data_IF_270062835759
#
_entry.id   IF_270062835759
#
_cell.length_a   1.000
_cell.length_b   1.000
_cell.length_c   1.000
_cell.angle_alpha   90.00
_cell.angle_beta   90.00
_cell.angle_gamma   90.00
#
_symmetry.space_group_name_H-M   'P 1'
#
loop_
_entity.id
_entity.type
_entity.pdbx_description
1 polymer ?
#
# COMPACT_ATOMS: atom_id res chain seq x y z
N UNK A 1 0.87 -8.66 -0.69
CA UNK A 1 -0.51 -8.12 -1.24
C UNK A 1 -1.64 -7.48 -0.45
N UNK A 2 -2.80 -6.99 -0.92
CA UNK A 2 -3.86 -6.30 0.12
C UNK A 2 -5.43 -6.49 -0.44
N UNK A 3 -5.59 -7.09 0.65
CA UNK A 3 -7.13 -7.72 0.66
C UNK A 3 -8.19 -6.57 0.79
N UNK A 4 -9.45 -6.48 0.02
CA UNK A 4 -10.95 -6.06 0.92
C UNK A 4 -11.23 -6.56 2.00
N UNK A 5 -10.98 -5.63 2.88
CA UNK A 5 -11.92 -6.19 3.91
C UNK A 5 -13.53 -5.96 4.32
N UNK A 6 -13.81 -4.84 3.77
CA UNK A 6 -15.42 -4.58 3.75
C UNK A 6 -15.86 -3.70 2.98
N UNK A 7 -17.15 -3.71 1.99
CA UNK A 7 -17.78 -2.86 1.24
C UNK A 7 -18.74 -2.14 1.43
N UNK A 8 -18.66 -0.71 1.89
CA UNK A 8 -20.08 0.27 2.21
C UNK A 8 -20.83 0.87 0.61
N UNK A 9 -21.98 0.72 0.33
CA UNK A 9 -22.70 1.54 -0.37
C UNK A 9 -22.33 3.33 0.23
N UNK A 10 -22.47 3.85 -1.05
CA UNK A 10 -22.86 5.12 -0.59
C UNK A 10 -23.89 5.35 -2.13
N UNK A 11 -24.94 6.40 -1.53
CA UNK A 11 -26.07 6.44 -2.35
C UNK A 11 -26.66 5.07 -3.21
N UNK A 12 -26.75 5.59 -4.33
CA UNK A 12 -27.05 4.43 -5.91
C UNK A 12 -25.78 4.60 -6.73
N UNK A 13 -24.82 5.56 -6.39
CA UNK A 13 -23.84 5.88 -7.68
C UNK A 13 -22.65 5.36 -7.00
N UNK A 14 -22.03 4.69 -6.02
CA UNK A 14 -20.99 4.25 -5.53
C UNK A 14 -20.80 3.37 -4.54
N UNK A 15 -19.52 3.01 -4.21
CA UNK A 15 -19.09 2.41 -3.31
C UNK A 15 -17.57 2.68 -2.69
N UNK A 16 -17.69 2.50 -1.03
CA UNK A 16 -16.47 2.55 -0.50
C UNK A 16 -16.10 1.16 0.05
N UNK A 17 -14.18 1.25 -0.68
CA UNK A 17 -13.63 -0.12 -0.23
C UNK A 17 -13.11 0.33 0.85
N UNK A 18 -13.20 -0.78 2.08
CA UNK A 18 -12.36 -0.69 2.86
C UNK A 18 -10.93 -1.74 2.66
N UNK A 19 -9.65 -1.35 3.03
CA UNK A 19 -8.80 -2.66 2.66
C UNK A 19 -7.60 -2.50 4.04
N UNK A 20 -7.23 -3.63 3.67
CA UNK A 20 -6.52 -4.00 5.11
C UNK A 20 -5.54 -3.43 5.62
N UNK A 21 -4.52 -2.91 4.09
CA UNK A 21 -3.32 -1.70 4.85
C UNK A 21 -3.52 -0.45 5.30
N UNK A 22 -5.27 -0.32 5.94
CA UNK A 22 -5.68 0.68 6.11
C UNK A 22 -6.22 2.03 5.85
N UNK A 23 -6.46 1.53 4.62
CA UNK A 23 -7.40 2.40 3.56
C UNK A 23 -8.35 2.22 3.24
N UNK A 24 -9.38 3.43 4.21
CA UNK A 24 -11.10 3.16 3.84
C UNK A 24 -11.62 4.49 3.50
N UNK A 25 -10.88 5.90 3.09
CA UNK A 25 -11.19 6.79 2.49
C UNK A 25 -12.10 6.91 1.35
N UNK A 26 -11.15 6.20 0.40
CA UNK A 26 -11.48 5.95 -1.23
C UNK A 26 -13.10 5.84 -1.59
N UNK A 27 -13.58 6.65 -2.46
CA UNK A 27 -14.67 6.51 -3.13
C UNK A 27 -14.41 6.30 -4.67
N UNK A 28 -15.54 4.67 -4.83
CA UNK A 28 -15.55 4.04 -6.26
C UNK A 28 -16.45 4.68 -7.02
N UNK A 29 -16.97 5.19 -8.03
CA UNK A 29 -18.48 5.26 -8.52
C UNK A 29 -18.35 3.87 -9.67
N UNK A 30 -19.96 3.71 -9.98
CA UNK A 30 -19.85 2.19 -10.81
C UNK A 30 -19.49 2.59 -12.15
N UNK A 31 -19.37 3.21 -12.74
CA UNK A 31 -18.60 4.19 -14.16
C UNK A 31 -17.78 3.93 -13.53
N UNK A 32 -16.38 4.21 -12.77
CA UNK A 32 -15.30 4.24 -12.93
C UNK A 32 -14.89 2.70 -12.70
N UNK A 33 -15.53 1.69 -11.35
CA UNK A 33 -15.35 0.49 -11.73
C UNK A 33 -15.63 0.06 -12.78
N UNK A 34 -16.30 0.26 -13.48
CA UNK A 34 -16.35 -0.42 -15.06
C UNK A 34 -15.37 -0.04 -16.02
N UNK A 35 -15.23 1.25 -15.74
CA UNK A 35 -13.98 1.93 -16.76
C UNK A 35 -12.77 0.76 -16.20
N UNK A 36 -12.36 0.46 -14.92
CA UNK A 36 -11.44 0.02 -14.16
C UNK A 36 -11.37 -1.54 -15.10
N UNK A 37 -12.65 -2.02 -14.74
CA UNK A 37 -12.63 -3.51 -15.73
C UNK A 37 -12.52 -3.65 -17.18
N UNK A 38 -13.28 -2.72 -17.99
CA UNK A 38 -13.18 -3.17 -19.16
C UNK A 38 -11.83 -2.50 -19.95
N UNK A 39 -11.19 -1.65 -19.47
CA UNK A 39 -9.08 -1.10 -19.91
C UNK A 39 -8.51 -1.37 -18.64
N UNK A 40 -8.61 -2.78 -17.76
CA UNK A 40 -8.02 -3.58 -17.38
C UNK A 40 -6.67 -3.94 -17.39
N UNK A 41 -6.86 -4.69 -18.94
CA UNK A 41 -5.45 -5.25 -19.36
C UNK A 41 -4.66 -4.13 -20.09
N UNK A 42 -5.16 -3.05 -20.37
CA UNK A 42 -4.19 -1.97 -20.87
C UNK A 42 -3.78 -0.82 -20.27
N UNK A 43 -4.26 -0.50 -18.68
CA UNK A 43 -3.86 0.11 -17.49
C UNK A 43 -2.88 -1.03 -16.87
N UNK A 44 -3.40 -2.20 -16.65
CA UNK A 44 -2.03 -3.07 -15.83
C UNK A 44 -1.14 -3.62 -16.72
N UNK A 45 -0.63 -3.42 -17.90
CA UNK A 45 0.13 -3.48 -19.09
C UNK A 45 1.03 -2.20 -18.97
N UNK A 46 0.34 -1.10 -18.36
CA UNK A 46 0.96 0.02 -18.51
C UNK A 46 1.57 0.45 -17.22
N UNK A 47 0.77 -0.18 -15.99
CA UNK A 47 1.74 -0.34 -14.69
C UNK A 47 2.65 -1.23 -14.63
N UNK A 48 2.78 -2.56 -15.06
CA UNK A 48 3.94 -2.95 -15.24
C UNK A 48 5.37 -2.79 -16.12
N UNK A 49 4.72 -2.04 -17.12
CA UNK A 49 5.69 -0.98 -17.67
C UNK A 49 6.81 -0.18 -16.71
N UNK A 50 6.26 0.85 -15.85
CA UNK A 50 6.49 1.39 -15.28
C UNK A 50 7.20 0.84 -14.11
N UNK A 51 6.90 -0.04 -13.59
CA UNK A 51 7.14 -0.92 -12.44
C UNK A 51 8.77 -1.06 -13.03
N UNK A 52 8.81 -1.85 -14.03
CA UNK A 52 10.40 -2.52 -15.28
C UNK A 52 10.94 -1.17 -15.34
N UNK A 53 10.27 -0.30 -15.53
CA UNK A 53 11.46 1.13 -15.74
C UNK A 53 12.04 1.25 -14.78
N UNK A 54 11.67 1.84 -13.49
CA UNK A 54 12.09 1.96 -12.17
C UNK A 54 13.02 0.71 -11.56
N UNK A 55 12.97 -0.54 -12.17
CA UNK A 55 13.60 -1.65 -11.07
C UNK A 55 12.72 -1.91 -10.26
N UNK A 56 11.60 -1.73 -10.43
CA UNK A 56 10.89 -1.96 -8.67
C UNK A 56 9.92 -3.36 -9.19
N UNK A 57 9.55 -4.40 -7.99
CA UNK A 57 8.83 -5.37 -7.69
C UNK A 57 7.27 -4.84 -6.96
N UNK A 58 6.52 -5.24 -8.04
CA UNK A 58 4.81 -5.01 -7.25
C UNK A 58 5.29 -6.11 -5.87
N UNK A 59 5.54 -6.99 -5.93
CA UNK A 59 5.94 -7.71 -4.52
C UNK A 59 6.91 -6.93 -3.75
N UNK A 60 6.14 -7.00 -2.34
CA UNK A 60 8.21 -6.31 -1.57
C UNK A 60 8.71 -7.60 -0.96
N UNK A 61 7.93 -9.12 -1.01
CA UNK A 61 8.67 -9.95 -0.63
C UNK A 61 8.37 -11.33 -1.31
N UNK A 62 8.78 -11.47 -2.56
CA UNK A 62 8.70 -12.81 -3.59
C UNK A 62 8.74 -13.76 -3.33
N UNK A 63 9.00 -14.21 -2.43
CA UNK A 63 9.68 -15.57 -1.67
C UNK A 63 8.91 -16.07 -0.50
N UNK A 64 8.04 -14.97 0.39
CA UNK A 64 7.24 -15.25 1.14
C UNK A 64 6.17 -16.67 1.76
N UNK A 65 6.57 -17.41 1.93
CA UNK A 65 5.35 -18.77 2.37
C UNK A 65 3.97 -18.36 2.41
N UNK A 66 3.01 -17.77 1.45
CA UNK A 66 1.71 -17.70 1.64
C UNK A 66 1.21 -18.35 3.14
N UNK A 67 1.56 -17.60 3.94
CA UNK A 67 0.20 -18.35 5.32
C UNK A 67 -0.26 -17.03 6.13
N UNK A 68 -1.66 -17.54 6.04
CA UNK A 68 -2.46 -16.44 6.22
C UNK A 68 -1.92 -15.75 7.66
N UNK A 69 -1.32 -16.21 8.36
CA UNK A 69 -0.69 -15.77 9.85
C UNK A 69 -0.23 -14.72 9.79
N UNK A 70 -0.71 -13.46 9.45
CA UNK A 70 0.32 -12.06 10.70
C UNK A 70 1.38 -11.46 9.56
N UNK A 71 0.91 -10.85 8.59
CA UNK A 71 1.89 -9.95 8.27
C UNK A 71 1.96 -8.88 9.00
N UNK A 72 3.60 -8.43 8.79
CA UNK A 72 3.07 -7.52 10.02
C UNK A 72 2.92 -6.17 9.41
N UNK A 73 1.63 -5.45 9.80
CA UNK A 73 1.48 -4.23 9.47
C UNK A 73 2.18 -3.39 9.56
N UNK A 74 3.17 -2.54 8.47
CA UNK A 74 3.93 -1.53 7.67
C UNK A 74 4.14 -0.76 9.65
N UNK A 75 4.96 -1.00 10.21
CA UNK A 75 5.41 0.26 11.30
C UNK A 75 4.51 1.49 10.89
N UNK A 76 3.83 1.99 11.65
CA UNK A 76 2.97 3.55 11.57
C UNK A 76 4.20 4.48 11.81
N UNK A 77 4.81 4.94 11.13
CA UNK A 77 5.90 6.09 11.27
C UNK A 77 5.13 7.10 12.74
N UNK A 78 5.69 7.06 13.30
CA UNK A 78 5.60 7.85 14.61
C UNK A 78 6.39 8.91 14.40
N UNK A 79 4.97 10.03 13.75
CA UNK A 79 5.28 11.14 13.90
C UNK A 79 5.45 12.32 15.28
N UNK A 80 6.51 11.83 15.92
CA UNK A 80 6.60 12.30 17.54
C UNK A 80 7.76 11.90 18.26
N UNK A 81 8.94 11.88 17.46
CA UNK A 81 10.15 11.85 18.72
C UNK A 81 11.24 12.44 18.01
N UNK A 82 11.73 13.60 17.46
CA UNK A 82 13.01 14.42 16.97
C UNK A 82 13.42 15.54 18.27
N UNK A 83 13.43 14.51 19.68
CA UNK A 83 14.05 15.35 20.05
C UNK A 83 15.48 14.54 20.82
N UNK A 84 16.63 15.05 20.32
CA UNK A 84 17.85 14.69 20.83
C UNK A 84 18.83 13.36 21.41
N UNK A 85 19.00 13.08 20.50
CA UNK A 85 20.46 11.92 21.37
C UNK A 85 21.57 11.74 20.01
N UNK A 86 21.86 12.75 19.47
CA UNK A 86 23.26 12.45 18.56
C UNK A 86 24.02 13.40 19.77
N UNK A 87 24.87 12.76 20.64
CA UNK A 87 25.87 12.68 21.26
C UNK A 87 26.57 12.35 22.90
N UNK A 88 26.94 10.77 22.02
CA UNK A 88 28.14 9.91 22.32
C UNK A 88 28.78 8.97 21.60
N UNK A 89 29.77 9.83 21.06
CA UNK A 89 31.23 9.34 20.21
C UNK A 89 32.15 9.07 20.99
N UNK A 90 32.76 8.20 21.28
CA UNK A 90 33.76 8.21 22.14
C UNK A 90 34.89 8.60 21.14
N UNK A 91 35.80 9.26 21.37
CA UNK A 91 37.17 9.06 21.62
C UNK A 91 38.16 9.27 22.32
N UNK A 92 38.85 7.97 22.50
CA UNK A 92 39.84 7.84 23.02
C UNK A 92 41.21 8.35 22.15
N UNK A 93 42.32 9.13 22.57
CA UNK A 93 43.66 9.15 22.15
C UNK A 93 44.01 10.54 22.53
N UNK A 94 45.09 10.66 23.41
CA UNK A 94 45.55 11.62 24.15
C UNK A 94 45.95 11.97 25.23
#
# INVERSE_FOLDING_TARGET
>A
YVKITKLDPVGNYAIRIHFDDGHDTGLYSWEYLYTLGKDQAARWGKYLERLAAQGLDRDPFPNAPETDAKRPSSPRGDHGETAERIGRMKFEDG
#
